data_IF_820476707626
#
_entry.id   IF_820476707626
#
_cell.length_a   1.000
_cell.length_b   1.000
_cell.length_c   1.000
_cell.angle_alpha   90.00
_cell.angle_beta   90.00
_cell.angle_gamma   90.00
#
_symmetry.space_group_name_H-M   'P 1'
#
loop_
_entity.id
_entity.type
_entity.pdbx_description
1 polymer ?
#
# COMPACT_ATOMS: atom_id res chain seq x y z
N UNK A 1 13.87 -17.19 -4.36
CA UNK A 1 12.69 -16.41 -4.52
C UNK A 1 12.19 -15.56 -3.59
N UNK A 2 12.01 -14.48 -3.39
CA UNK A 2 11.82 -13.34 -2.72
C UNK A 2 9.99 -13.51 -2.22
N UNK A 3 9.88 -13.20 -1.17
CA UNK A 3 8.13 -13.55 -0.43
C UNK A 3 7.90 -12.19 -0.80
N UNK A 4 6.98 -11.77 -1.43
CA UNK A 4 6.54 -10.05 -1.74
C UNK A 4 4.89 -10.13 -1.55
N UNK A 5 4.61 -9.41 -0.22
CA UNK A 5 3.40 -9.20 -0.39
C UNK A 5 2.93 -7.95 -0.57
N UNK A 6 1.83 -7.66 -2.15
CA UNK A 6 1.19 -7.09 -2.46
C UNK A 6 -0.01 -6.39 -1.92
N UNK A 7 -0.38 -5.52 -1.14
CA UNK A 7 -1.88 -4.99 -1.04
C UNK A 7 -1.98 -4.15 -2.26
N UNK A 8 -3.40 -4.40 -2.82
CA UNK A 8 -3.83 -3.76 -3.83
C UNK A 8 -3.87 -4.28 -5.68
N UNK A 9 -3.19 -5.41 -5.78
CA UNK A 9 -2.36 -5.79 -6.95
C UNK A 9 -3.50 -6.53 -7.96
N UNK A 10 -4.87 -6.07 -7.66
CA UNK A 10 -6.12 -6.00 -8.95
C UNK A 10 -6.11 -5.67 -9.96
N UNK A 11 -5.05 -3.95 -9.68
CA UNK A 11 -5.17 -2.96 -11.11
C UNK A 11 -4.48 -1.97 -10.62
N UNK A 12 -3.90 -1.18 -11.75
CA UNK A 12 -2.85 0.19 -11.77
C UNK A 12 -1.88 -0.64 -11.55
N UNK A 13 -0.99 0.13 -10.68
CA UNK A 13 0.58 0.21 -10.36
C UNK A 13 0.84 -1.53 -9.92
N UNK A 14 -0.24 -1.83 -8.66
CA UNK A 14 -0.30 -3.07 -8.02
C UNK A 14 -0.14 -4.14 -9.46
N UNK A 15 -1.02 -4.05 -9.97
CA UNK A 15 -1.09 -5.01 -10.90
C UNK A 15 0.06 -5.37 -12.02
N UNK A 16 0.82 -3.79 -12.23
CA UNK A 16 1.64 -3.66 -13.60
C UNK A 16 2.96 -4.61 -12.50
N UNK A 17 3.18 -4.91 -11.10
CA UNK A 17 4.06 -4.92 -10.34
C UNK A 17 4.06 -6.01 -10.36
N UNK A 18 2.95 -7.00 -10.10
CA UNK A 18 2.62 -8.04 -10.09
C UNK A 18 2.67 -9.15 -11.13
N UNK A 19 2.29 -8.49 -11.97
CA UNK A 19 2.81 -9.44 -13.24
C UNK A 19 4.20 -9.11 -13.78
N UNK A 20 5.00 -7.72 -13.44
CA UNK A 20 6.12 -8.02 -13.21
C UNK A 20 7.43 -9.08 -12.59
N UNK A 21 6.55 -9.15 -11.38
CA UNK A 21 7.38 -9.48 -10.04
C UNK A 21 7.29 -11.42 -10.16
N UNK A 22 6.15 -12.03 -10.62
CA UNK A 22 5.50 -12.90 -10.88
C UNK A 22 6.34 -14.14 -10.76
N UNK A 23 7.55 -13.71 -12.13
CA UNK A 23 8.11 -15.25 -12.89
C UNK A 23 9.03 -15.21 -11.85
N UNK A 24 9.86 -14.36 -10.88
CA UNK A 24 11.29 -14.72 -10.16
C UNK A 24 10.90 -14.42 -8.64
N UNK A 25 9.34 -14.61 -8.25
CA UNK A 25 9.26 -13.97 -6.90
C UNK A 25 7.91 -14.65 -6.70
N UNK A 26 7.71 -14.88 -5.25
CA UNK A 26 6.62 -15.90 -4.87
C UNK A 26 5.85 -14.16 -4.01
N UNK A 27 4.32 -14.18 -4.56
CA UNK A 27 3.70 -13.00 -4.65
C UNK A 27 1.91 -13.66 -3.76
N UNK A 28 2.35 -12.83 -2.82
CA UNK A 28 0.80 -12.92 -1.80
C UNK A 28 0.17 -11.70 -2.29
N UNK A 29 -1.05 -11.57 -3.10
CA UNK A 29 -1.80 -10.30 -3.13
C UNK A 29 -2.71 -10.49 -2.15
N UNK A 30 -3.28 -9.14 -1.69
CA UNK A 30 -4.45 -8.75 -0.84
C UNK A 30 -5.00 -7.91 -1.29
N UNK A 31 -6.09 -8.00 -2.22
CA UNK A 31 -7.17 -6.92 -2.99
C UNK A 31 -8.63 -7.20 -2.64
N UNK A 32 -9.11 -6.40 -2.78
CA UNK A 32 -11.12 -7.00 -2.78
C UNK A 32 -11.78 -7.56 -4.39
N UNK A 33 -10.65 -7.46 -4.74
CA UNK A 33 -11.45 -8.55 -6.28
C UNK A 33 -9.98 -9.13 -6.46
N UNK A 34 -9.79 -9.87 -7.07
CA UNK A 34 -8.87 -10.74 -7.64
C UNK A 34 -8.04 -10.23 -9.11
N UNK A 35 -6.67 -10.36 -8.96
CA UNK A 35 -5.87 -9.51 -10.00
C UNK A 35 -6.71 -10.56 -11.38
N UNK A 36 -6.44 -10.31 -12.50
CA UNK A 36 -6.57 -11.41 -14.18
C UNK A 36 -5.88 -12.01 -14.20
N UNK A 37 -4.43 -12.21 -13.25
CA UNK A 37 -3.77 -13.21 -13.82
C UNK A 37 -3.48 -14.22 -12.82
N UNK A 38 -3.46 -15.22 -13.35
CA UNK A 38 -3.24 -16.82 -12.64
C UNK A 38 -1.48 -17.20 -12.36
N UNK A 39 -1.09 -17.45 -11.75
CA UNK A 39 0.37 -18.19 -12.32
C UNK A 39 0.40 -18.57 -10.32
N UNK A 40 1.21 -20.05 -10.64
CA UNK A 40 1.75 -20.44 -9.69
C UNK A 40 2.34 -20.26 -8.23
N UNK A 41 2.98 -18.86 -9.43
CA UNK A 41 3.99 -18.15 -7.63
C UNK A 41 2.96 -16.95 -7.23
N UNK A 42 1.61 -17.10 -7.41
CA UNK A 42 0.62 -16.19 -7.39
C UNK A 42 -0.39 -16.93 -5.66
N UNK A 43 -0.50 -16.00 -4.13
CA UNK A 43 -1.30 -16.75 -3.83
C UNK A 43 -2.51 -15.36 -3.77
N UNK A 44 -3.55 -15.40 -3.93
CA UNK A 44 -4.69 -14.18 -3.60
C UNK A 44 -5.76 -14.75 -2.40
N UNK A 45 -5.52 -13.65 -1.59
CA UNK A 45 -6.44 -13.05 -0.45
C UNK A 45 -7.45 -12.23 -0.97
N UNK A 46 -8.86 -12.75 -0.88
CA UNK A 46 -10.03 -11.58 -1.09
C UNK A 46 -10.18 -10.67 -0.14
N UNK A 47 -9.86 -9.31 0.47
CA UNK A 47 -9.82 -8.63 1.81
C UNK A 47 -9.83 -7.28 1.48
N UNK A 48 -10.63 -6.55 1.88
CA UNK A 48 -10.74 -5.21 2.23
C UNK A 48 -10.08 -4.69 3.32
N UNK A 49 -8.68 -3.99 3.37
CA UNK A 49 -7.39 -3.94 3.99
C UNK A 49 -8.04 -2.84 5.32
N UNK A 50 -9.50 -2.16 4.74
CA UNK A 50 -9.99 -1.04 5.63
C UNK A 50 -10.61 -1.96 6.77
N UNK A 51 -11.60 -2.72 6.31
CA UNK A 51 -12.72 -3.41 7.47
C UNK A 51 -12.43 -4.65 7.48
N UNK A 52 -11.60 -5.74 6.94
CA UNK A 52 -11.86 -7.05 7.53
C UNK A 52 -10.10 -7.25 7.97
N UNK A 53 -10.29 -8.70 8.67
CA UNK A 53 -8.98 -8.91 9.07
C UNK A 53 -8.23 -9.53 7.86
N UNK A 54 -7.12 -9.02 7.86
CA UNK A 54 -5.82 -9.44 7.46
C UNK A 54 -5.85 -10.52 7.25
N UNK A 55 -5.49 -11.43 6.22
CA UNK A 55 -4.83 -12.76 6.11
C UNK A 55 -3.31 -13.62 6.97
N UNK A 56 -3.40 -14.28 7.41
CA UNK A 56 -2.08 -14.74 8.52
C UNK A 56 -1.24 -15.25 7.06
N UNK A 57 0.21 -14.59 6.91
CA UNK A 57 1.33 -15.02 5.97
C UNK A 57 2.18 -15.29 7.33
N UNK A 58 2.89 -16.17 7.03
CA UNK A 58 4.03 -16.43 7.47
C UNK A 58 5.31 -16.34 7.54
N UNK A 59 5.45 -15.59 5.82
CA UNK A 59 6.86 -15.22 5.20
C UNK A 59 6.47 -14.13 4.69
N UNK A 60 6.97 -12.65 4.97
CA UNK A 60 7.06 -12.31 3.63
C UNK A 60 8.68 -11.79 3.72
N UNK A 61 9.52 -11.22 2.97
CA UNK A 61 10.86 -10.14 2.49
C UNK A 61 10.34 -8.83 2.53
N UNK A 62 9.01 -8.23 1.45
CA UNK A 62 8.85 -6.95 0.78
C UNK A 62 7.34 -6.57 1.65
N UNK A 63 7.10 -5.53 1.40
CA UNK A 63 5.58 -5.23 1.66
C UNK A 63 5.47 -3.72 0.24
N UNK A 64 4.35 -4.38 -0.02
CA UNK A 64 4.31 -2.82 -1.05
C UNK A 64 2.73 -2.62 -1.03
N UNK A 65 2.55 -1.26 -0.45
CA UNK A 65 0.61 -1.29 -0.59
C UNK A 65 0.76 -0.14 -1.43
N UNK A 66 -0.10 -0.48 -2.29
CA UNK A 66 -0.79 0.11 -3.62
C UNK A 66 -2.10 0.83 -3.10
N UNK A 67 -2.87 0.78 -2.77
CA UNK A 67 -4.01 1.37 -2.23
C UNK A 67 -3.86 2.58 -2.33
N UNK A 68 -5.12 3.04 -2.38
CA UNK A 68 -5.03 4.60 -2.28
C UNK A 68 -6.24 5.43 -3.54
N UNK A 69 -6.51 6.64 -2.73
CA UNK A 69 -7.66 7.53 -3.54
C UNK A 69 -7.19 8.74 -3.89
N UNK A 70 -8.04 9.50 -4.85
CA UNK A 70 -7.62 10.49 -5.47
C UNK A 70 -9.08 11.23 -5.42
N UNK A 71 -9.54 12.54 -4.73
CA UNK A 71 -10.44 13.09 -5.09
C UNK A 71 -10.22 14.82 -5.33
N UNK A 72 -10.43 15.44 -6.67
CA UNK A 72 -10.08 16.43 -7.69
C UNK A 72 -11.15 16.99 -7.37
N UNK A 73 -11.08 18.20 -6.31
CA UNK A 73 -12.33 19.03 -6.40
C UNK A 73 -11.52 20.45 -5.49
N UNK A 74 -12.08 21.54 -5.73
CA UNK A 74 -11.99 22.60 -4.87
C UNK A 74 -11.90 22.71 -3.74
N UNK A 75 -11.07 23.40 -3.02
CA UNK A 75 -10.97 23.12 -1.13
C UNK A 75 -12.72 23.82 -1.04
N UNK A 76 -13.29 24.72 -1.59
CA UNK A 76 -14.84 24.90 -1.44
C UNK A 76 -15.61 23.73 -1.46
N UNK A 77 -15.47 22.79 -2.46
CA UNK A 77 -16.06 21.54 -2.32
C UNK A 77 -15.63 20.53 -2.18
N UNK A 78 -15.20 20.26 -0.95
CA UNK A 78 -14.34 19.84 -0.72
C UNK A 78 -15.23 19.11 0.80
N UNK A 79 -15.52 17.98 1.52
CA UNK A 79 -15.85 17.40 2.38
C UNK A 79 -14.66 17.26 3.35
N UNK A 80 -15.18 16.86 4.76
CA UNK A 80 -14.55 16.52 5.52
C UNK A 80 -14.37 15.24 5.55
N UNK A 81 -15.32 14.55 4.86
CA UNK A 81 -15.39 13.04 4.26
C UNK A 81 -14.46 12.80 3.70
N UNK A 82 -14.20 13.71 2.50
CA UNK A 82 -13.35 13.34 1.46
C UNK A 82 -11.38 13.08 2.41
N UNK A 83 -11.57 14.28 2.97
CA UNK A 83 -10.14 13.97 3.82
C UNK A 83 -10.23 13.03 4.75
N UNK A 84 -10.65 12.07 5.03
CA UNK A 84 -10.82 11.06 6.35
C UNK A 84 -10.89 9.74 5.49
N UNK A 85 -11.72 9.74 4.25
CA UNK A 85 -11.61 8.91 3.36
C UNK A 85 -9.92 8.93 2.74
N UNK A 86 -9.46 9.61 2.60
CA UNK A 86 -8.75 9.64 1.66
C UNK A 86 -7.19 9.46 2.87
N UNK A 87 -7.65 9.98 3.72
CA UNK A 87 -6.64 9.52 5.04
C UNK A 87 -6.77 7.84 5.76
N UNK A 88 -7.79 7.36 5.48
CA UNK A 88 -7.68 6.02 5.66
C UNK A 88 -7.58 5.10 4.85
N UNK A 89 -7.41 5.24 3.61
CA UNK A 89 -7.09 4.52 2.53
C UNK A 89 -5.60 4.78 2.09
N UNK A 90 -4.72 5.74 1.99
CA UNK A 90 -3.56 6.02 2.08
C UNK A 90 -2.85 6.06 2.44
N UNK A 91 -3.30 6.25 4.20
CA UNK A 91 -2.39 6.18 5.77
C UNK A 91 -2.54 5.06 6.65
N UNK A 92 -4.16 4.76 7.13
CA UNK A 92 -4.46 4.25 8.28
C UNK A 92 -4.44 2.55 7.99
N UNK A 93 -4.94 2.23 6.58
CA UNK A 93 -4.73 0.81 5.45
C UNK A 93 -3.18 0.44 5.26
N UNK A 94 -2.43 1.65 5.20
CA UNK A 94 -0.82 1.17 5.29
C UNK A 94 -0.28 0.63 6.70
N UNK A 95 -0.66 1.71 7.73
CA UNK A 95 -0.36 1.48 8.66
C UNK A 95 -0.63 0.17 9.85
N UNK A 96 -1.87 -0.16 9.33
CA UNK A 96 -2.43 -1.21 9.48
C UNK A 96 -2.16 -2.62 9.09
N UNK A 97 -1.54 -2.46 7.50
CA UNK A 97 -0.66 -3.74 7.14
C UNK A 97 0.35 -3.49 7.35
N UNK A 98 1.23 -2.75 7.56
CA UNK A 98 2.37 -2.87 8.60
C UNK A 98 2.58 -3.26 9.58
N UNK A 99 2.10 -2.80 10.51
CA UNK A 99 1.57 -3.48 12.14
C UNK A 99 1.64 -4.62 11.83
N UNK A 100 0.44 -5.45 10.96
CA UNK A 100 -0.07 -6.87 11.04
C UNK A 100 1.09 -8.06 10.22
N UNK A 101 1.77 -7.22 9.52
CA UNK A 101 3.00 -8.13 9.27
C UNK A 101 4.54 -7.92 9.06
N UNK A 102 4.69 -6.96 9.94
CA UNK A 102 6.47 -6.34 10.62
C UNK A 102 6.84 -7.41 11.59
N UNK A 103 6.18 -8.52 11.98
CA UNK A 103 6.80 -9.04 12.64
C UNK A 103 7.74 -9.85 12.08
N UNK A 104 6.72 -10.54 10.79
CA UNK A 104 7.30 -11.85 10.04
C UNK A 104 8.34 -11.13 8.65
N UNK A 105 7.62 -9.82 8.48
CA UNK A 105 8.81 -8.99 7.84
C UNK A 105 10.49 -9.26 8.25
N UNK A 106 10.54 -8.32 9.20
CA UNK A 106 11.75 -8.16 10.36
C UNK A 106 12.59 -9.84 10.26
N UNK A 107 11.93 -10.87 9.84
CA UNK A 107 12.62 -11.96 9.82
C UNK A 107 12.87 -12.76 8.37
N UNK A 108 12.35 -11.52 7.55
CA UNK A 108 12.42 -11.81 5.99
C UNK A 108 13.75 -11.74 5.85
N UNK A 109 14.65 -11.88 4.21
CA UNK A 109 15.43 -11.56 3.41
C UNK A 109 15.83 -10.09 3.06
N UNK A 110 16.82 -9.68 3.72
CA UNK A 110 16.54 -8.02 3.10
C UNK A 110 14.99 -7.49 3.23
N UNK A 111 14.75 -7.35 4.18
CA UNK A 111 13.23 -6.80 4.29
C UNK A 111 13.30 -5.23 3.74
N UNK A 112 11.75 -4.98 3.27
CA UNK A 112 11.88 -3.80 2.59
C UNK A 112 9.97 -3.48 2.64
N UNK A 113 9.90 -1.98 2.63
CA UNK A 113 8.11 -1.34 2.95
C UNK A 113 8.43 -0.80 1.89
N UNK A 114 7.00 -0.88 0.76
CA UNK A 114 7.37 0.12 -0.40
C UNK A 114 6.12 0.86 -0.39
N UNK A 115 5.57 2.26 0.01
CA UNK A 115 4.82 3.23 -0.25
C UNK A 115 4.81 4.18 -1.46
N UNK A 116 3.15 4.48 -1.52
CA UNK A 116 3.67 5.44 -3.05
C UNK A 116 3.18 7.26 -2.60
N UNK A 117 3.75 7.79 -2.90
CA UNK A 117 3.33 9.46 -2.54
C UNK A 117 2.60 9.88 -3.67
N UNK A 118 3.21 11.31 -4.24
CA UNK A 118 2.64 12.13 -5.10
C UNK A 118 3.42 13.30 -5.23
N UNK A 119 3.92 13.64 -6.54
CA UNK A 119 4.72 14.87 -6.66
C UNK A 119 3.58 15.96 -6.28
N UNK A 120 2.19 15.92 -5.98
CA UNK A 120 1.25 17.12 -5.72
C UNK A 120 2.43 17.21 -4.16
N UNK A 121 2.48 17.06 -3.41
CA UNK A 121 3.22 16.96 -2.30
C UNK A 121 4.02 18.12 -2.26
N UNK A 122 5.14 18.10 -3.02
CA UNK A 122 6.03 19.07 -3.32
C UNK A 122 5.77 20.12 -4.21
N UNK A 123 5.19 19.98 -5.63
CA UNK A 123 4.67 21.00 -6.32
C UNK A 123 3.58 22.00 -5.97
N UNK A 124 2.71 21.01 -5.08
CA UNK A 124 1.82 21.90 -4.99
C UNK A 124 0.52 21.72 -6.03
N UNK A 125 -0.75 21.15 -6.57
CA UNK A 125 -1.62 20.81 -7.56
C UNK A 125 -2.76 21.47 -7.24
N UNK A 126 -3.52 22.31 -7.99
CA UNK A 126 -5.19 22.81 -7.99
C UNK A 126 -5.56 21.69 -7.83
N UNK A 127 -6.76 21.43 -7.05
CA UNK A 127 -7.82 20.68 -6.54
C UNK A 127 -7.24 19.58 -5.98
N UNK A 128 -5.82 19.41 -5.48
CA UNK A 128 -5.44 18.07 -4.84
C UNK A 128 -5.23 18.20 -2.95
N UNK A 129 -6.15 18.85 -2.83
CA UNK A 129 -5.76 19.25 -1.40
C UNK A 129 -5.76 18.27 -0.52
N UNK A 130 -6.93 17.04 -0.69
CA UNK A 130 -7.15 16.21 0.34
C UNK A 130 -6.28 15.18 0.48
N UNK A 131 -5.68 14.56 -1.17
CA UNK A 131 -4.66 13.41 -1.80
C UNK A 131 -3.44 14.06 -1.18
N UNK A 132 -3.38 15.39 -1.23
CA UNK A 132 -1.75 15.96 -0.56
C UNK A 132 -1.72 16.23 0.28
N UNK A 133 -2.57 16.05 1.25
CA UNK A 133 -2.35 15.85 2.92
C UNK A 133 -2.30 14.62 3.13
N UNK A 134 -2.78 13.51 2.56
CA UNK A 134 -2.82 12.34 3.14
C UNK A 134 -1.32 12.09 2.40
N UNK A 135 -0.91 12.07 1.73
CA UNK A 135 0.47 11.71 0.69
C UNK A 135 1.58 12.23 1.89
N UNK A 136 1.74 13.26 2.06
CA UNK A 136 2.49 14.00 2.83
C UNK A 136 2.53 13.55 3.77
N UNK A 137 1.56 13.15 4.67
CA UNK A 137 1.57 11.88 6.17
C UNK A 137 2.15 10.71 6.05
N UNK A 138 2.00 9.93 4.43
CA UNK A 138 2.74 8.75 4.05
C UNK A 138 4.32 8.96 4.19
N UNK A 139 4.68 10.38 3.41
CA UNK A 139 6.20 10.15 3.39
C UNK A 139 6.77 10.75 4.88
N UNK A 140 5.75 11.56 5.85
CA UNK A 140 6.33 11.39 7.27
C UNK A 140 6.10 10.16 8.11
N UNK A 141 4.87 9.10 7.34
CA UNK A 141 5.16 7.95 7.98
C UNK A 141 6.72 7.37 7.77
N UNK A 142 6.72 7.01 6.06
CA UNK A 142 8.16 6.28 5.68
C UNK A 142 9.41 6.99 6.39
N UNK A 143 9.71 8.38 6.83
CA UNK A 143 10.72 8.81 7.57
C UNK A 143 10.98 8.27 8.79
N UNK A 144 9.64 8.43 9.30
CA UNK A 144 9.92 8.07 10.96
C UNK A 144 10.22 5.92 11.25
N UNK A 145 9.75 5.35 10.37
CA UNK A 145 9.71 4.30 10.08
C UNK A 145 10.73 3.63 9.47
N UNK A 146 11.63 4.61 8.35
CA UNK A 146 13.18 4.33 7.94
C UNK A 146 14.08 4.73 9.55
N UNK A 147 14.01 5.70 10.19
CA UNK A 147 14.55 5.56 11.63
C UNK A 147 14.48 4.57 13.03
N UNK A 148 13.11 4.00 12.67
CA UNK A 148 13.07 3.50 13.65
C UNK A 148 12.89 1.60 13.11
N UNK A 149 13.26 1.24 11.87
CA UNK A 149 13.67 -0.26 11.16
C UNK A 149 14.70 -0.32 11.36
N UNK A 150 15.98 1.09 10.70
CA UNK A 150 17.12 0.36 9.92
C UNK A 150 17.86 0.15 10.87
N UNK A 151 18.94 -0.48 11.19
CA UNK A 151 19.87 -1.45 11.74
C UNK A 151 20.78 -0.46 12.48
#
# INVERSE_FOLDING_TARGET
>A
MRKILIVGGSRGIGNALLSKLVEENKIINISRIPPSLSHVNLTHHTCDVLTDELPTVEEVDSIVYCPGSINLKPISRLKLEDFRNDFEINVIGAVKTIQQYLPVLKRGNKPSIVLFSTVATTLGMPFHASVSAAKSAVEGLVKSLGAELAP
#
